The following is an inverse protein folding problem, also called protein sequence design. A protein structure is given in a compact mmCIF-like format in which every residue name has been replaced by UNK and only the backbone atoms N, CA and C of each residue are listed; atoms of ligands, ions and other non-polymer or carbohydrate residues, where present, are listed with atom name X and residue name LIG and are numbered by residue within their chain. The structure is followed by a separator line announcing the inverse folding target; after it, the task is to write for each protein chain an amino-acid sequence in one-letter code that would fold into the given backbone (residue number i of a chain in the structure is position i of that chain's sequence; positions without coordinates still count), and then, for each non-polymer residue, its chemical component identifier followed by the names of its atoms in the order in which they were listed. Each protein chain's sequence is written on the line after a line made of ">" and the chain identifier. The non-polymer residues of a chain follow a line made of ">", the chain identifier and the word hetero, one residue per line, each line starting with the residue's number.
data_IF_667054613465
#
_entry.id   IF_667054613465
#
_cell.length_a   1.000
_cell.length_b   1.000
_cell.length_c   1.000
_cell.angle_alpha   90.00
_cell.angle_beta   90.00
_cell.angle_gamma   90.00
#
_symmetry.space_group_name_H-M   'P 1'
#
loop_
_entity.id
_entity.type
_entity.pdbx_description
1 polymer ?
#
# COMPACT_ATOMS: atom_id res chain seq x y z
N UNK A 1 8.54 -6.49 -28.93
CA UNK A 1 9.49 -6.57 -29.09
C UNK A 1 10.17 -7.76 -29.09
N UNK A 2 10.88 -8.43 -30.22
CA UNK A 2 11.61 -9.68 -29.54
C UNK A 2 12.77 -9.23 -29.67
N UNK A 3 13.64 -10.12 -28.47
CA UNK A 3 15.26 -9.43 -29.12
C UNK A 3 15.62 -7.89 -28.20
N UNK A 4 14.90 -7.56 -27.30
CA UNK A 4 15.42 -6.02 -27.14
C UNK A 4 16.18 -6.02 -26.11
N UNK A 5 16.95 -4.92 -26.02
CA UNK A 5 17.93 -3.98 -25.13
C UNK A 5 17.16 -3.05 -24.51
N UNK A 6 17.30 -2.93 -22.96
CA UNK A 6 16.71 -1.70 -22.34
C UNK A 6 17.65 -1.00 -21.98
N UNK A 7 17.96 0.08 -22.04
CA UNK A 7 19.31 1.10 -21.30
C UNK A 7 18.73 1.95 -20.05
N UNK A 8 19.53 1.01 -18.57
CA UNK A 8 18.73 1.99 -17.82
C UNK A 8 20.04 2.58 -17.07
N UNK A 9 19.50 3.97 -16.74
CA UNK A 9 20.69 5.16 -15.94
C UNK A 9 19.73 5.54 -14.83
N UNK A 10 20.41 5.42 -14.09
CA UNK A 10 20.15 6.06 -12.38
C UNK A 10 18.81 5.24 -12.17
N UNK A 11 18.66 4.23 -12.48
CA UNK A 11 17.36 3.99 -11.98
C UNK A 11 15.96 3.78 -13.36
N UNK A 12 16.29 4.93 -13.90
CA UNK A 12 15.04 5.24 -15.49
C UNK A 12 15.83 4.44 -16.29
N UNK A 13 14.54 3.90 -17.60
CA UNK A 13 14.72 3.06 -18.50
C UNK A 13 14.73 4.45 -19.16
N UNK A 14 16.23 4.70 -20.05
CA UNK A 14 16.21 5.83 -21.24
C UNK A 14 16.40 5.29 -22.46
N UNK A 15 16.58 4.19 -22.81
CA UNK A 15 16.06 3.85 -24.18
C UNK A 15 15.36 2.04 -24.22
N UNK A 16 14.71 1.83 -24.98
CA UNK A 16 14.50 0.61 -25.34
C UNK A 16 14.59 0.49 -26.99
N UNK A 17 15.66 -0.64 -27.19
CA UNK A 17 15.73 -0.39 -28.87
C UNK A 17 15.57 -2.21 -29.17
N UNK A 18 15.68 -2.37 -30.67
CA UNK A 18 16.05 -3.77 -30.56
C UNK A 18 17.68 -4.02 -30.69
N UNK A 19 18.12 -5.33 -30.38
CA UNK A 19 19.79 -5.60 -30.01
C UNK A 19 20.19 -5.51 -31.47
N UNK A 20 20.98 -4.31 -31.71
CA UNK A 20 22.10 -4.02 -32.22
C UNK A 20 23.93 -4.19 -31.52
N UNK A 21 24.84 -4.68 -32.35
CA UNK A 21 25.95 -4.76 -32.19
C UNK A 21 26.76 -5.44 -31.04
N UNK A 22 27.13 -5.09 -30.48
CA UNK A 22 27.85 -5.73 -29.22
C UNK A 22 27.74 -5.29 -27.43
N UNK A 23 27.00 -5.74 -26.34
CA UNK A 23 26.53 -5.30 -25.48
C UNK A 23 28.03 -5.13 -24.87
N UNK A 24 27.54 -4.23 -23.68
CA UNK A 24 28.62 -4.24 -22.60
C UNK A 24 28.77 -5.35 -21.78
N UNK A 25 29.82 -5.96 -21.35
CA UNK A 25 30.23 -7.03 -20.32
C UNK A 25 29.79 -6.79 -19.25
N UNK A 26 28.70 -6.10 -18.61
CA UNK A 26 28.05 -6.01 -17.59
C UNK A 26 26.50 -6.02 -18.05
N UNK A 27 26.10 -6.06 -19.67
CA UNK A 27 25.08 -6.28 -19.85
C UNK A 27 24.28 -7.44 -18.93
N UNK A 28 23.09 -7.39 -18.54
CA UNK A 28 21.95 -8.70 -17.51
C UNK A 28 21.32 -9.18 -19.34
N UNK A 29 21.86 -10.64 -19.39
CA UNK A 29 21.10 -11.70 -20.54
C UNK A 29 19.71 -12.55 -19.85
N UNK A 30 19.07 -12.11 -20.35
CA UNK A 30 17.10 -12.51 -19.99
C UNK A 30 16.92 -13.25 -20.89
N UNK A 31 17.57 -15.04 -20.90
CA UNK A 31 16.74 -15.59 -21.87
C UNK A 31 15.57 -16.03 -21.73
N UNK A 32 14.53 -16.57 -22.22
CA UNK A 32 13.18 -17.17 -22.28
C UNK A 32 12.12 -16.15 -21.21
N UNK A 33 12.50 -14.91 -21.45
CA UNK A 33 11.82 -14.05 -20.33
C UNK A 33 11.10 -13.19 -21.07
N UNK A 34 10.11 -12.49 -20.35
CA UNK A 34 9.63 -11.43 -20.74
C UNK A 34 9.50 -10.05 -19.83
N UNK A 35 10.04 -9.03 -19.87
CA UNK A 35 9.81 -8.02 -19.57
C UNK A 35 9.02 -6.98 -19.73
N UNK A 36 8.62 -7.11 -18.40
CA UNK A 36 7.42 -5.92 -18.08
C UNK A 36 8.01 -4.81 -17.07
N UNK A 37 6.74 -3.62 -16.67
CA UNK A 37 7.43 -2.60 -16.03
C UNK A 37 6.85 -3.95 -14.52
N UNK A 38 6.85 -2.84 -13.93
CA UNK A 38 6.41 -3.58 -12.49
C UNK A 38 5.49 -3.50 -11.79
N UNK A 39 4.57 -4.50 -11.58
CA UNK A 39 2.96 -4.38 -11.21
C UNK A 39 3.11 -3.35 -10.05
N UNK A 40 1.77 -3.02 -10.05
CA UNK A 40 1.16 -1.94 -9.25
C UNK A 40 0.17 -2.49 -8.51
N UNK A 41 0.02 -2.56 -6.90
CA UNK A 41 -1.43 -3.20 -6.31
C UNK A 41 -1.66 -1.51 -5.48
N UNK A 42 -3.25 -1.10 -6.13
CA UNK A 42 -3.90 -0.46 -5.43
C UNK A 42 -4.65 -0.36 -4.35
N UNK A 43 -4.46 -1.60 -3.28
CA UNK A 43 -5.32 -2.10 -2.68
C UNK A 43 -4.74 -3.04 -1.81
N UNK A 44 -3.50 -2.84 -0.63
CA UNK A 44 -3.08 -3.35 0.00
C UNK A 44 -3.38 -3.00 1.80
N UNK A 45 -3.18 -3.86 2.45
CA UNK A 45 -3.03 -3.44 3.77
C UNK A 45 -1.56 -4.33 4.65
N UNK A 46 -0.94 -3.14 4.30
CA UNK A 46 1.14 -3.85 4.64
C UNK A 46 0.77 -4.86 5.77
N UNK A 47 0.36 -3.97 7.40
CA UNK A 47 0.49 -4.76 8.44
C UNK A 47 -0.48 -6.08 8.81
N UNK A 48 -1.50 -6.24 7.94
CA UNK A 48 -2.25 -6.90 8.01
C UNK A 48 -1.44 -8.43 7.70
N UNK A 49 -2.16 -9.67 8.05
CA UNK A 49 -1.66 -11.30 7.36
C UNK A 49 -2.50 -11.86 6.72
N UNK A 50 -3.00 -13.01 6.01
CA UNK A 50 -3.37 -13.67 5.39
C UNK A 50 -4.02 -14.73 6.23
N UNK A 51 -4.57 -14.27 7.77
CA UNK A 51 -5.59 -15.27 8.28
C UNK A 51 -7.48 -15.23 8.23
N UNK A 52 -7.78 -15.98 8.39
CA UNK A 52 -9.65 -15.21 8.41
C UNK A 52 -9.67 -14.23 9.01
N UNK A 53 -9.37 -14.12 9.80
CA UNK A 53 -9.91 -12.13 10.47
C UNK A 53 -8.62 -11.92 10.83
N UNK A 54 -7.92 -11.03 9.83
CA UNK A 54 -6.89 -10.29 9.60
C UNK A 54 -6.81 -8.88 10.81
N UNK A 55 -8.22 -8.77 10.66
CA UNK A 55 -8.40 -7.60 11.99
C UNK A 55 -8.33 -7.86 13.16
N UNK A 56 -9.03 -9.12 13.64
CA UNK A 56 -8.05 -9.28 14.75
C UNK A 56 -7.08 -9.65 15.06
N UNK A 57 -6.44 -10.19 14.20
CA UNK A 57 -5.35 -10.37 14.60
C UNK A 57 -4.26 -9.17 14.67
N UNK A 58 -4.30 -8.90 14.15
CA UNK A 58 -3.35 -6.71 13.74
C UNK A 58 -3.64 -5.98 15.38
N UNK A 59 -5.42 -6.50 15.87
CA UNK A 59 -5.11 -5.60 17.16
C UNK A 59 -4.72 -6.54 18.27
N UNK A 60 -4.70 -7.64 18.11
CA UNK A 60 -4.58 -8.57 19.68
C UNK A 60 -2.58 -8.18 19.36
N UNK A 61 -1.83 -7.55 18.38
CA UNK A 61 -0.88 -7.65 18.35
C UNK A 61 -0.04 -6.47 18.31
N UNK A 62 1.31 -6.50 19.06
CA UNK A 62 1.37 -5.50 19.98
C UNK A 62 3.02 -4.79 18.31
N UNK A 63 2.07 -3.32 17.97
CA UNK A 63 2.84 -2.26 17.53
C UNK A 63 4.03 -2.54 16.82
N UNK A 64 5.19 -3.09 17.45
CA UNK A 64 6.19 -3.28 16.91
C UNK A 64 6.33 -4.77 16.12
N UNK A 65 5.68 -5.43 16.81
CA UNK A 65 5.53 -6.55 16.26
C UNK A 65 4.83 -6.64 14.36
N UNK A 66 3.55 -6.19 15.13
CA UNK A 66 2.66 -5.48 13.11
C UNK A 66 3.46 -4.71 12.60
N UNK A 67 4.43 -3.82 13.03
CA UNK A 67 5.93 -3.07 11.92
C UNK A 67 6.34 -4.04 11.54
N UNK A 68 6.72 -5.23 12.44
CA UNK A 68 7.56 -6.02 11.57
C UNK A 68 7.03 -6.83 10.33
N UNK A 69 5.72 -7.38 10.60
CA UNK A 69 5.06 -8.49 9.93
C UNK A 69 4.57 -7.23 8.76
N UNK A 70 4.08 -6.16 9.04
CA UNK A 70 4.36 -5.09 7.58
C UNK A 70 5.58 -4.80 6.84
N UNK A 71 6.80 -4.94 7.21
CA UNK A 71 7.78 -4.90 6.42
C UNK A 71 8.28 -6.39 5.75
N UNK A 72 8.03 -7.33 6.74
CA UNK A 72 7.88 -8.77 6.00
C UNK A 72 7.22 -8.48 4.82
N UNK A 73 6.11 -8.21 5.03
CA UNK A 73 5.00 -7.96 3.64
C UNK A 73 5.24 -7.65 2.29
N UNK A 74 5.60 -6.48 2.74
CA UNK A 74 6.35 -5.36 1.81
C UNK A 74 6.84 -6.10 1.08
N UNK A 75 8.39 -7.16 1.87
CA UNK A 75 9.65 -7.25 1.53
C UNK A 75 9.09 -8.67 0.45
N UNK A 76 7.77 -9.30 0.90
CA UNK A 76 7.30 -10.26 0.29
C UNK A 76 6.56 -9.96 -1.25
N UNK A 77 5.94 -9.38 -1.05
CA UNK A 77 5.35 -8.31 -2.23
C UNK A 77 6.04 -7.63 -3.70
N UNK A 78 7.24 -7.20 -2.76
CA UNK A 78 8.21 -6.38 -4.15
C UNK A 78 8.97 -7.94 -4.61
N UNK A 79 9.03 -9.08 -3.98
CA UNK A 79 9.66 -10.23 -4.26
C UNK A 79 8.74 -10.93 -5.58
N UNK A 80 7.33 -10.52 -5.26
CA UNK A 80 6.26 -11.12 -6.77
C UNK A 80 5.86 -10.30 -7.55
N UNK A 81 7.24 -8.85 -7.82
CA UNK A 81 7.39 -8.10 -9.10
C UNK A 81 6.42 -7.21 -9.03
N UNK A 82 5.75 -6.38 -7.75
CA UNK A 82 4.95 -5.81 -7.24
C UNK A 82 5.90 -4.71 -6.55
N UNK A 83 6.20 -3.55 -7.74
CA UNK A 83 7.74 -2.34 -7.26
C UNK A 83 6.58 -0.94 -6.39
N UNK A 84 5.18 -0.94 -6.78
CA UNK A 84 4.31 -0.07 -6.12
C UNK A 84 3.46 -0.70 -5.35
N UNK A 85 2.89 0.07 -4.35
CA UNK A 85 1.48 -0.18 -3.55
C UNK A 85 1.04 0.87 -2.94
N UNK A 86 0.04 1.15 -3.24
CA UNK A 86 -0.84 1.78 -2.50
C UNK A 86 -1.85 1.30 -1.01
N UNK A 87 -0.90 1.28 0.32
CA UNK A 87 -1.77 1.04 1.50
C UNK A 87 -2.42 2.00 1.53
N UNK A 88 -4.16 1.04 1.75
CA UNK A 88 -5.62 1.65 1.94
C UNK A 88 -5.81 1.84 3.63
N UNK A 89 -5.58 1.25 4.41
CA UNK A 89 -5.13 1.72 5.62
C UNK A 89 -4.03 1.01 6.84
N UNK A 90 -3.61 1.43 7.84
CA UNK A 90 -2.38 1.00 8.73
C UNK A 90 -3.24 2.04 10.01
N UNK A 91 -3.36 0.54 11.14
CA UNK A 91 -3.20 1.12 12.57
C UNK A 91 -1.56 1.79 12.76
N UNK A 92 -2.19 2.76 13.72
CA UNK A 92 -0.63 3.68 14.13
C UNK A 92 0.17 4.10 13.53
N UNK A 93 -0.14 4.67 12.34
CA UNK A 93 1.15 5.05 11.32
C UNK A 93 1.76 4.44 10.93
N UNK A 94 1.85 2.43 10.81
CA UNK A 94 2.79 1.49 10.79
C UNK A 94 2.93 1.67 9.07
N UNK A 95 2.26 2.01 8.33
CA UNK A 95 1.95 2.32 6.61
C UNK A 95 3.03 3.19 6.59
N UNK A 96 2.93 4.62 7.28
CA UNK A 96 3.98 5.84 7.09
C UNK A 96 5.26 5.44 7.28
N UNK A 97 5.80 4.90 8.41
CA UNK A 97 6.72 4.40 9.08
C UNK A 97 7.78 3.09 8.00
N UNK A 98 6.42 2.28 7.70
CA UNK A 98 7.56 1.40 6.48
C UNK A 98 7.56 1.91 5.29
N UNK A 99 7.30 3.37 4.75
CA UNK A 99 7.37 4.13 3.40
C UNK A 99 8.56 4.82 3.74
N UNK A 100 8.64 5.59 5.03
CA UNK A 100 9.51 6.04 5.49
C UNK A 100 10.88 4.93 5.63
N UNK A 101 10.63 4.45 5.80
CA UNK A 101 11.92 2.96 6.46
C UNK A 101 12.40 2.73 4.69
N UNK A 102 11.73 2.52 3.67
CA UNK A 102 11.71 1.76 2.06
C UNK A 102 12.40 2.89 1.63
N UNK A 103 11.76 4.16 1.59
CA UNK A 103 12.16 5.57 0.83
C UNK A 103 13.69 6.19 1.42
N UNK A 104 14.09 5.67 2.75
CA UNK A 104 15.26 5.74 3.18
C UNK A 104 16.25 4.55 2.76
N UNK A 105 15.68 3.21 2.60
CA UNK A 105 16.59 2.21 1.96
C UNK A 105 17.22 1.61 2.97
N UNK A 106 16.32 1.91 4.66
CA UNK A 106 16.92 0.68 5.74
C UNK A 106 15.78 -0.65 5.53
N UNK A 107 14.73 -0.52 4.92
CA UNK A 107 14.67 -2.16 4.49
C UNK A 107 14.09 -2.03 3.00
N UNK A 108 14.33 -3.09 2.54
CA UNK A 108 14.06 -3.59 0.76
C UNK A 108 12.35 -3.13 1.24
N UNK A 109 11.32 -2.96 -0.04
CA UNK A 109 10.30 -2.59 -0.33
C UNK A 109 9.42 -1.80 -1.59
N UNK A 110 8.37 -2.07 -1.63
CA UNK A 110 7.93 -1.19 -3.19
C UNK A 110 8.06 -0.35 -2.66
N UNK A 111 7.65 0.94 -3.87
CA UNK A 111 7.27 2.37 -3.35
C UNK A 111 5.94 2.13 -3.05
N UNK A 112 5.61 2.62 -1.49
CA UNK A 112 4.17 2.68 -0.82
C UNK A 112 3.99 3.94 -0.58
N UNK A 113 2.78 4.05 -0.79
CA UNK A 113 1.83 5.61 -0.90
C UNK A 113 0.91 4.94 -0.07
N UNK A 114 0.94 5.47 1.33
CA UNK A 114 -0.11 5.19 2.48
C UNK A 114 -1.10 6.36 2.42
N UNK A 115 -2.49 5.93 2.93
CA UNK A 115 -3.22 6.57 3.19
C UNK A 115 -2.90 6.90 4.86
N UNK A 116 -2.43 6.38 5.64
CA UNK A 116 -2.17 6.68 7.20
C UNK A 116 -4.06 5.37 7.52
N UNK A 117 -4.84 6.16 8.22
CA UNK A 117 -5.74 5.80 8.84
C UNK A 117 -7.13 5.95 8.41
N UNK A 118 -7.75 5.16 7.87
CA UNK A 118 -9.13 5.40 6.97
C UNK A 118 -9.75 6.25 7.94
N UNK A 119 -11.04 6.50 7.53
CA UNK A 119 -12.11 7.44 7.68
C UNK A 119 -13.50 6.21 7.71
N UNK A 120 -14.49 6.69 8.86
CA UNK A 120 -15.35 5.93 8.88
C UNK A 120 -16.68 6.64 9.65
N UNK A 121 -17.58 6.32 9.73
CA UNK A 121 -18.94 6.74 10.64
C UNK A 121 -18.64 5.97 11.73
N UNK A 122 -19.45 6.68 13.36
CA UNK A 122 -19.47 5.99 14.47
C UNK A 122 -20.40 4.84 14.19
N UNK A 123 -19.25 3.03 14.48
CA UNK A 123 -19.71 1.82 14.24
C UNK A 123 -19.52 1.59 12.41
N UNK A 124 -19.50 2.05 11.96
CA UNK A 124 -19.01 1.83 10.13
C UNK A 124 -18.11 0.94 10.35
N UNK A 125 -17.96 0.30 8.96
CA UNK A 125 -16.75 -1.08 8.63
C UNK A 125 -15.47 -0.37 8.98
N UNK A 126 -14.24 -1.33 9.41
CA UNK A 126 -13.12 -0.45 10.25
C UNK A 126 -13.01 0.55 11.34
N UNK A 127 -14.13 0.08 12.14
CA UNK A 127 -14.38 0.87 13.24
C UNK A 127 -13.43 0.56 13.93
N UNK A 128 -13.01 -0.71 14.14
CA UNK A 128 -11.85 -1.32 15.50
C UNK A 128 -10.70 -0.24 15.92
N UNK A 129 -10.40 0.15 13.94
CA UNK A 129 -9.14 1.08 14.10
C UNK A 129 -8.83 2.36 13.55
N UNK A 130 -10.32 2.68 12.81
CA UNK A 130 -10.72 3.69 11.71
C UNK A 130 -10.68 4.85 12.58
N UNK A 131 -10.42 5.89 12.20
CA UNK A 131 -11.00 7.41 12.90
C UNK A 131 -12.60 7.74 12.51
N UNK A 132 -12.79 7.74 13.74
CA UNK A 132 -14.92 7.54 13.57
C UNK A 132 -15.19 9.16 13.39
N UNK A 133 -15.90 9.47 12.29
CA UNK A 133 -16.37 10.92 12.14
C UNK A 133 -17.93 10.79 11.98
N UNK A 134 -18.38 12.09 12.18
CA UNK A 134 -20.01 11.77 12.25
C UNK A 134 -20.57 13.45 11.97
N UNK A 135 -19.62 14.04 11.44
CA UNK A 135 -20.06 15.35 10.80
C UNK A 135 -18.69 16.24 10.23
N UNK A 136 -19.31 17.15 9.09
CA UNK A 136 -18.68 17.44 7.96
C UNK A 136 -17.30 18.13 8.87
N UNK A 137 -17.54 18.85 9.61
CA UNK A 137 -15.78 19.31 10.73
C UNK A 137 -15.09 18.11 11.36
N UNK A 138 -15.36 17.53 11.47
CA UNK A 138 -14.87 15.95 12.10
C UNK A 138 -14.14 15.50 10.73
N UNK A 139 -14.76 15.28 9.71
CA UNK A 139 -14.62 14.51 8.48
C UNK A 139 -12.46 15.62 8.31
N UNK A 140 -13.42 17.25 7.92
CA UNK A 140 -12.23 18.17 7.59
C UNK A 140 -10.94 17.75 9.03
N UNK A 141 -11.55 18.15 9.94
CA UNK A 141 -10.28 18.07 11.17
C UNK A 141 -9.36 16.68 10.92
N UNK A 142 -10.01 15.21 10.30
CA UNK A 142 -9.09 14.09 9.97
C UNK A 142 -8.63 13.68 8.74
N UNK A 143 -9.26 14.33 7.82
CA UNK A 143 -8.47 15.17 6.87
C UNK A 143 -7.08 15.58 6.72
N UNK A 144 -7.30 16.53 7.21
CA UNK A 144 -5.94 17.23 7.86
C UNK A 144 -4.76 17.27 8.46
N UNK A 145 -5.99 15.97 9.56
CA UNK A 145 -4.58 15.24 10.62
C UNK A 145 -3.93 14.16 9.54
N UNK A 146 -4.19 13.45 8.67
CA UNK A 146 -3.84 12.65 7.97
C UNK A 146 -2.94 13.15 6.93
N UNK A 147 -3.04 13.98 6.03
CA UNK A 147 -2.19 15.27 5.62
C UNK A 147 -1.46 15.36 6.68
N UNK A 148 -1.04 16.33 7.77
CA UNK A 148 -0.16 16.43 8.45
C UNK A 148 0.62 15.66 9.32
N UNK A 149 0.13 14.03 9.39
CA UNK A 149 1.11 12.90 9.02
C UNK A 149 2.28 12.24 8.13
N UNK A 150 1.56 12.96 6.99
CA UNK A 150 2.29 12.92 5.51
C UNK A 150 1.49 12.03 4.88
N UNK A 151 0.27 11.71 4.98
CA UNK A 151 -0.30 10.06 3.88
C UNK A 151 -0.67 10.83 2.87
N UNK A 152 -0.27 10.42 1.59
CA UNK A 152 -0.55 10.32 0.57
C UNK A 152 -1.56 10.25 -0.42
N UNK A 153 -2.68 9.81 0.06
CA UNK A 153 -4.30 9.77 -0.02
C UNK A 153 -4.86 9.76 1.29
N UNK A 154 -6.34 9.44 0.68
CA UNK A 154 -7.33 9.46 1.93
C UNK A 154 -8.45 8.23 1.33
N UNK A 155 -8.49 7.13 2.56
CA UNK A 155 -9.24 6.18 2.16
C UNK A 155 -10.69 6.75 3.31
N UNK A 156 -11.69 6.35 2.10
CA UNK A 156 -12.95 6.46 3.55
C UNK A 156 -13.75 5.32 3.02
N UNK A 157 -14.86 4.88 3.99
CA UNK A 157 -15.45 3.88 3.87
C UNK A 157 -16.91 4.05 3.35
N UNK A 158 -16.91 4.45 2.32
CA UNK A 158 -18.52 4.43 1.97
C UNK A 158 -19.63 3.92 2.65
N UNK A 159 -19.63 2.57 2.58
CA UNK A 159 -20.48 1.78 2.73
C UNK A 159 -20.38 0.51 3.91
N UNK A 160 -20.94 -0.20 4.72
CA UNK A 160 -20.42 -0.91 5.05
C UNK A 160 -19.74 -2.26 4.31
N UNK A 161 -18.68 -3.45 5.15
CA UNK A 161 -18.09 -4.04 4.67
C UNK A 161 -18.12 -5.89 5.20
N UNK A 162 -17.45 -6.70 4.80
CA UNK A 162 -17.41 -7.96 4.95
C UNK A 162 -16.72 -8.22 6.43
N UNK A 163 -15.49 -7.42 6.13
CA UNK A 163 -15.18 -7.45 7.54
C UNK A 163 -15.80 -6.87 8.77
N UNK A 164 -17.06 -6.14 8.79
CA UNK A 164 -17.65 -5.62 9.33
C UNK A 164 -18.93 -6.93 10.59
N UNK A 165 -18.75 -6.15 11.67
CA UNK A 165 -19.65 -6.62 12.69
C UNK A 165 -21.46 -6.63 12.45
N UNK A 166 -21.45 -5.79 12.29
CA UNK A 166 -22.86 -5.40 11.73
C UNK A 166 -23.59 -4.34 10.55
N UNK A 167 -22.91 -4.49 9.95
CA UNK A 167 -22.91 -4.01 8.43
C UNK A 167 -22.95 -4.79 7.33
N UNK A 168 -23.45 -4.49 6.46
CA UNK A 168 -23.53 -5.19 4.92
C UNK A 168 -22.58 -4.43 4.36
N UNK A 169 -21.94 -4.52 2.78
CA UNK A 169 -21.77 -4.23 2.09
C UNK A 169 -22.69 -2.92 1.04
N UNK A 170 -24.08 -3.54 1.52
CA UNK A 170 -25.30 -2.58 0.88
C UNK A 170 -25.56 -0.62 1.78
N UNK A 171 -25.12 -1.07 3.18
CA UNK A 171 -25.21 -0.71 4.06
C UNK A 171 -24.57 1.17 4.07
N UNK A 172 -24.91 1.71 3.10
CA UNK A 172 -24.25 2.97 3.23
C UNK A 172 -23.89 4.39 4.23
N UNK A 173 -22.67 4.22 4.86
CA UNK A 173 -22.32 5.03 5.86
C UNK A 173 -22.58 6.75 5.73
N UNK A 174 -21.76 7.53 4.70
CA UNK A 174 -22.37 8.49 4.35
C UNK A 174 -23.26 9.00 3.27
N UNK A 175 -24.42 9.57 4.16
CA UNK A 175 -25.39 10.15 3.26
C UNK A 175 -25.53 12.01 3.10
N UNK A 176 -25.52 12.42 2.13
CA UNK A 176 -26.46 13.69 1.80
C UNK A 176 -27.13 14.08 3.13
N UNK A 177 -27.11 15.15 3.53
CA UNK A 177 -28.24 15.90 4.70
C UNK A 177 -29.08 15.81 3.44
#
# INVERSE_FOLDING_TARGET
>A
MQDAVLIVEDGVVTEVASRAGELPADAVRLDDATVLPGLVDCHVHLPFDASADPVAAILAMPVPAATLQGVRNAQTILRHGVTTVRDVSSPHGISLAIRDAVAQEWVDGPDVRPCGTHLTITGGHGCAFGIEVDSIDQIRTAVRSQIKAGADHLKVMATGGVYSLRQTPEDVQFRRP
#
